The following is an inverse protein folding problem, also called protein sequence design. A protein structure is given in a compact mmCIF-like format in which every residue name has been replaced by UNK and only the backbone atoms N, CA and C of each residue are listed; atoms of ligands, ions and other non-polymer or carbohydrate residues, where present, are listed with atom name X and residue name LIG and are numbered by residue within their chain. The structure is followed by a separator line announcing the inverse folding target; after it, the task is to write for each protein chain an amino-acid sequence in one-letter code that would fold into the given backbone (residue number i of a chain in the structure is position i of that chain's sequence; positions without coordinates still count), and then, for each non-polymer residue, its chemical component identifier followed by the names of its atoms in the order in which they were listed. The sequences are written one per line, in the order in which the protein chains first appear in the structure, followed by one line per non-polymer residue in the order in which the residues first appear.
data_IF_104151467689
#
_entry.id   IF_104151467689
#
_cell.length_a   1.000
_cell.length_b   1.000
_cell.length_c   1.000
_cell.angle_alpha   90.00
_cell.angle_beta   90.00
_cell.angle_gamma   90.00
#
_symmetry.space_group_name_H-M   'P 1'
#
loop_
_entity.id
_entity.type
_entity.pdbx_description
1 polymer ?
#
# COMPACT_ATOMS: atom_id res chain seq x y z
N UNK A 1 7.05 -51.65 -63.59
CA UNK A 1 8.39 -50.97 -62.21
C UNK A 1 7.97 -49.58 -62.29
N UNK A 2 7.26 -48.82 -61.60
CA UNK A 2 6.52 -47.77 -61.50
C UNK A 2 5.89 -47.36 -60.52
N UNK A 3 6.06 -47.48 -58.97
CA UNK A 3 4.88 -46.83 -58.15
C UNK A 3 5.35 -46.66 -56.22
N UNK A 4 6.75 -46.86 -56.23
CA UNK A 4 7.18 -46.57 -55.14
C UNK A 4 7.76 -44.94 -55.02
N UNK A 5 8.01 -43.84 -55.86
CA UNK A 5 8.70 -42.74 -56.17
C UNK A 5 8.20 -41.60 -54.93
N UNK A 6 6.35 -41.61 -54.99
CA UNK A 6 5.05 -40.74 -55.03
C UNK A 6 4.89 -40.36 -53.36
N UNK A 7 5.50 -41.57 -52.46
CA UNK A 7 4.99 -41.81 -50.73
C UNK A 7 6.27 -41.17 -49.65
N UNK A 8 7.31 -40.76 -50.40
CA UNK A 8 7.88 -40.18 -49.73
C UNK A 8 8.05 -38.49 -49.21
N UNK A 9 7.45 -38.44 -50.47
CA UNK A 9 7.43 -36.52 -49.98
C UNK A 9 6.44 -35.97 -49.27
N UNK A 10 5.12 -36.77 -49.25
CA UNK A 10 4.59 -36.45 -48.53
C UNK A 10 4.41 -36.46 -46.81
N UNK A 11 5.58 -37.72 -46.50
CA UNK A 11 5.81 -37.67 -45.03
C UNK A 11 6.72 -36.46 -44.56
N UNK A 12 7.59 -36.20 -45.45
CA UNK A 12 8.85 -34.85 -44.78
C UNK A 12 8.03 -33.62 -45.09
N UNK A 13 6.85 -32.92 -45.98
CA UNK A 13 6.33 -32.06 -45.63
C UNK A 13 5.40 -31.91 -44.40
N UNK A 14 4.90 -32.90 -44.04
CA UNK A 14 4.05 -33.09 -43.00
C UNK A 14 4.88 -33.11 -41.52
N UNK A 15 5.65 -33.50 -41.17
CA UNK A 15 6.81 -33.28 -40.27
C UNK A 15 7.47 -32.28 -39.97
N UNK A 16 8.20 -31.61 -41.35
CA UNK A 16 8.00 -29.87 -41.35
C UNK A 16 7.51 -29.10 -40.86
N UNK A 17 5.66 -29.14 -41.27
CA UNK A 17 4.73 -28.76 -40.90
C UNK A 17 4.46 -28.42 -39.49
N UNK A 18 4.75 -29.99 -38.82
CA UNK A 18 3.85 -29.92 -37.34
C UNK A 18 5.43 -29.13 -36.40
N UNK A 19 6.99 -29.22 -36.75
CA UNK A 19 7.43 -28.45 -36.22
C UNK A 19 7.60 -26.76 -36.31
N UNK A 20 6.92 -26.43 -36.91
CA UNK A 20 6.99 -24.64 -37.15
C UNK A 20 5.44 -24.11 -36.48
N UNK A 21 4.62 -25.17 -36.08
CA UNK A 21 3.66 -25.04 -35.60
C UNK A 21 4.09 -24.93 -33.77
N UNK A 22 5.25 -25.53 -33.69
CA UNK A 22 5.74 -25.97 -31.88
C UNK A 22 6.55 -24.69 -31.31
N UNK A 23 6.95 -23.76 -32.44
CA UNK A 23 7.80 -22.89 -32.33
C UNK A 23 7.28 -21.78 -31.79
N UNK A 24 6.09 -21.69 -31.83
CA UNK A 24 5.54 -20.31 -31.51
C UNK A 24 5.04 -19.63 -30.39
N UNK A 25 5.14 -20.48 -29.18
CA UNK A 25 5.08 -21.06 -27.73
C UNK A 25 6.38 -21.23 -26.94
N UNK A 26 6.94 -20.18 -26.42
CA UNK A 26 7.95 -20.20 -25.38
C UNK A 26 7.75 -21.54 -24.38
N UNK A 27 7.90 -22.92 -24.15
CA UNK A 27 7.15 -23.28 -23.31
C UNK A 27 8.11 -23.38 -21.76
N UNK A 28 8.83 -22.41 -21.41
CA UNK A 28 9.92 -21.85 -19.98
C UNK A 28 8.87 -20.63 -19.82
N UNK A 29 8.75 -19.71 -21.02
CA UNK A 29 7.55 -18.65 -20.67
C UNK A 29 6.19 -19.18 -20.30
N UNK A 30 5.74 -20.19 -20.81
CA UNK A 30 4.45 -20.48 -20.59
C UNK A 30 4.37 -21.01 -19.18
N UNK A 31 4.96 -22.05 -18.94
CA UNK A 31 5.15 -22.66 -17.46
C UNK A 31 5.58 -21.87 -16.17
N UNK A 32 6.44 -20.44 -16.68
CA UNK A 32 6.68 -19.24 -15.74
C UNK A 32 5.72 -18.79 -15.78
N UNK A 33 4.94 -18.75 -16.54
CA UNK A 33 3.17 -17.63 -16.38
C UNK A 33 2.23 -18.33 -15.48
N UNK A 34 2.39 -19.64 -15.79
CA UNK A 34 1.31 -20.42 -14.77
C UNK A 34 1.93 -20.32 -13.54
N UNK A 35 3.23 -20.67 -13.11
CA UNK A 35 3.87 -20.56 -12.02
C UNK A 35 3.51 -19.36 -10.82
N UNK A 36 3.90 -18.16 -11.29
CA UNK A 36 3.17 -16.70 -11.24
C UNK A 36 1.55 -16.70 -10.92
N UNK A 37 0.78 -17.20 -11.81
CA UNK A 37 -0.35 -17.36 -11.67
C UNK A 37 -1.01 -18.43 -10.31
N UNK A 38 -0.16 -19.34 -10.15
CA UNK A 38 -0.18 -20.28 -8.92
C UNK A 38 -0.19 -19.27 -7.78
N UNK A 39 0.83 -18.66 -8.19
CA UNK A 39 1.54 -17.50 -6.53
C UNK A 39 0.38 -17.02 -6.41
N UNK A 40 -0.10 -16.09 -7.54
CA UNK A 40 -0.72 -14.98 -7.07
C UNK A 40 -2.30 -15.63 -6.18
N UNK A 41 -2.84 -16.62 -6.61
CA UNK A 41 -4.14 -17.20 -6.53
C UNK A 41 -3.93 -17.92 -4.69
N UNK A 42 -3.11 -18.69 -5.16
CA UNK A 42 -2.70 -19.49 -3.54
C UNK A 42 -2.16 -18.95 -2.68
N UNK A 43 -1.13 -18.01 -2.84
CA UNK A 43 0.31 -17.48 -1.60
C UNK A 43 -0.50 -16.37 -1.36
N UNK A 44 -0.98 -15.26 -1.76
CA UNK A 44 -1.17 -14.01 -1.82
C UNK A 44 -2.57 -14.06 -0.92
N UNK A 45 -3.31 -14.52 -0.96
CA UNK A 45 -4.72 -15.04 -0.24
C UNK A 45 -4.25 -15.16 0.87
N UNK A 46 -3.82 -16.36 1.42
CA UNK A 46 -3.18 -16.52 3.45
C UNK A 46 -2.26 -15.41 3.39
N UNK A 47 -1.76 -14.45 3.04
CA UNK A 47 -0.82 -13.78 3.44
C UNK A 47 -1.68 -12.45 3.72
N UNK A 48 -3.00 -11.97 2.90
CA UNK A 48 -3.72 -11.07 3.21
C UNK A 48 -4.41 -11.28 4.24
N UNK A 49 -4.73 -12.46 5.15
CA UNK A 49 -5.47 -12.93 5.69
C UNK A 49 -4.16 -12.76 7.29
N UNK A 50 -3.05 -12.85 7.30
CA UNK A 50 -2.38 -12.24 8.26
C UNK A 50 -2.37 -11.18 8.87
N UNK A 51 -2.19 -11.14 9.80
CA UNK A 51 -2.17 -9.21 10.61
C UNK A 51 -0.11 -9.00 10.78
N UNK A 52 0.57 -9.49 10.98
CA UNK A 52 1.86 -9.63 10.37
C UNK A 52 2.44 -8.55 9.57
N UNK A 53 2.22 -7.44 9.30
CA UNK A 53 3.02 -6.64 8.47
C UNK A 53 4.15 -6.18 8.31
N UNK A 54 4.80 -6.43 9.10
CA UNK A 54 6.40 -6.45 9.31
C UNK A 54 6.88 -7.71 8.20
N UNK A 55 6.03 -9.50 8.66
CA UNK A 55 6.85 -9.89 7.67
C UNK A 55 6.01 -9.76 6.41
N UNK A 56 4.92 -9.11 6.06
CA UNK A 56 4.40 -9.00 4.73
C UNK A 56 5.38 -8.06 3.93
N UNK A 57 6.19 -7.05 4.62
CA UNK A 57 6.86 -6.58 3.82
C UNK A 57 8.13 -6.85 3.84
N UNK A 58 8.76 -7.72 4.54
CA UNK A 58 10.15 -8.43 4.52
C UNK A 58 9.83 -9.28 3.48
N UNK A 59 9.12 -9.96 3.32
CA UNK A 59 8.36 -10.77 2.03
C UNK A 59 8.52 -10.38 1.12
N UNK A 60 8.34 -9.26 0.86
CA UNK A 60 8.52 -7.88 -0.69
C UNK A 60 9.84 -7.77 -0.78
N UNK A 61 10.54 -7.18 0.04
CA UNK A 61 12.20 -7.47 0.04
C UNK A 61 12.78 -8.39 -0.36
N UNK A 62 12.39 -9.63 0.20
CA UNK A 62 13.01 -11.28 -0.28
C UNK A 62 12.74 -11.71 -1.45
N UNK A 63 11.51 -11.69 -1.77
CA UNK A 63 10.89 -11.93 -3.14
C UNK A 63 10.61 -10.96 -4.52
N UNK A 64 10.73 -10.26 -4.06
CA UNK A 64 10.53 -8.97 -5.20
C UNK A 64 12.16 -9.39 -6.43
N UNK A 65 13.07 -9.34 -5.87
CA UNK A 65 14.22 -9.57 -6.92
C UNK A 65 14.15 -10.97 -7.52
N UNK A 66 13.63 -11.84 -6.80
CA UNK A 66 13.74 -13.37 -7.57
C UNK A 66 12.88 -13.44 -8.47
N UNK A 67 11.02 -13.20 -8.31
CA UNK A 67 9.95 -13.21 -8.72
C UNK A 67 10.23 -12.24 -10.74
N UNK A 68 11.02 -10.97 -9.90
CA UNK A 68 10.91 -10.38 -11.32
C UNK A 68 12.23 -10.82 -12.09
N UNK A 69 13.32 -11.67 -11.88
CA UNK A 69 14.38 -12.78 -12.39
C UNK A 69 13.20 -13.24 -13.50
N UNK A 70 12.17 -13.78 -13.50
CA UNK A 70 11.48 -14.97 -13.69
C UNK A 70 11.43 -13.96 -15.10
N UNK A 71 11.34 -12.95 -15.54
CA UNK A 71 11.25 -12.35 -16.85
C UNK A 71 11.94 -12.10 -17.35
N UNK A 72 13.32 -12.38 -17.37
CA UNK A 72 14.56 -12.96 -18.22
C UNK A 72 14.27 -14.52 -18.76
N UNK A 73 13.06 -14.88 -18.48
CA UNK A 73 12.60 -16.35 -19.32
C UNK A 73 11.39 -16.43 -19.82
N UNK A 74 10.79 -15.28 -20.11
CA UNK A 74 9.51 -14.40 -20.67
C UNK A 74 7.85 -14.54 -19.68
N UNK A 75 8.12 -14.56 -18.67
CA UNK A 75 7.27 -14.22 -17.62
C UNK A 75 6.93 -13.06 -17.46
N UNK A 76 5.59 -12.85 -17.40
CA UNK A 76 5.14 -11.61 -16.93
C UNK A 76 4.97 -11.31 -15.51
N UNK A 77 5.66 -10.63 -14.84
CA UNK A 77 5.78 -10.88 -13.08
C UNK A 77 5.61 -9.27 -12.81
N UNK A 78 4.69 -8.62 -14.40
CA UNK A 78 4.15 -7.12 -13.58
C UNK A 78 3.19 -6.79 -12.34
N UNK A 79 2.16 -7.73 -12.42
CA UNK A 79 0.98 -7.89 -11.29
C UNK A 79 1.66 -8.08 -9.99
N UNK A 80 2.26 -9.65 -9.97
CA UNK A 80 3.30 -9.84 -8.49
C UNK A 80 4.37 -9.06 -7.84
N UNK A 81 5.00 -8.55 -9.11
CA UNK A 81 6.32 -7.51 -8.75
C UNK A 81 5.55 -6.18 -8.12
N UNK A 82 4.47 -5.38 -9.01
CA UNK A 82 3.49 -4.65 -7.75
C UNK A 82 2.99 -4.57 -6.72
N UNK A 83 2.65 -6.15 -6.06
CA UNK A 83 2.66 -6.14 -4.56
C UNK A 83 3.75 -6.39 -4.15
N UNK A 84 4.71 -7.15 -5.01
CA UNK A 84 6.07 -7.25 -3.85
C UNK A 84 6.44 -5.88 -3.67
N UNK A 85 6.52 -5.08 -4.48
CA UNK A 85 7.33 -3.60 -3.94
C UNK A 85 6.17 -2.74 -3.98
N UNK A 86 5.41 -3.04 -3.96
CA UNK A 86 4.37 -2.23 -3.16
C UNK A 86 4.74 -2.41 -0.77
N UNK A 87 5.15 -3.51 -0.62
CA UNK A 87 5.26 -4.17 0.46
C UNK A 87 6.65 -4.00 0.95
N UNK A 88 7.46 -4.06 -0.34
CA UNK A 88 9.31 -3.62 -0.65
C UNK A 88 9.10 -2.47 -0.08
N UNK A 89 8.22 -1.11 -0.59
CA UNK A 89 8.50 0.28 -0.16
C UNK A 89 7.77 0.08 1.58
N UNK A 90 6.93 -0.67 1.63
CA UNK A 90 6.33 0.00 3.33
C UNK A 90 7.57 -0.28 4.30
N UNK A 91 8.42 -1.29 4.09
CA UNK A 91 9.65 -1.26 4.95
C UNK A 91 10.65 -0.59 5.20
N UNK A 92 10.96 0.29 3.91
CA UNK A 92 11.43 1.61 3.84
C UNK A 92 10.82 2.74 4.60
N UNK A 93 9.44 2.56 4.05
CA UNK A 93 8.89 3.93 5.01
C UNK A 93 8.48 3.29 7.23
N UNK A 94 8.98 2.49 7.33
CA UNK A 94 9.06 1.95 8.58
C UNK A 94 10.44 2.16 9.22
N UNK A 95 11.10 2.56 8.40
CA UNK A 95 12.44 2.87 8.33
C UNK A 95 12.83 3.82 8.75
N UNK A 96 12.13 4.60 7.89
CA UNK A 96 11.77 6.16 7.81
C UNK A 96 11.31 6.91 8.75
N UNK A 97 10.31 6.39 9.18
CA UNK A 97 9.60 6.90 10.66
C UNK A 97 10.29 6.42 12.03
N UNK A 98 10.81 5.24 11.92
CA UNK A 98 12.13 4.84 12.97
C UNK A 98 13.31 6.04 13.10
N UNK A 99 13.61 6.70 12.02
CA UNK A 99 14.73 7.40 12.03
C UNK A 99 14.13 8.76 12.38
N UNK A 100 12.90 9.32 11.79
CA UNK A 100 11.90 10.27 12.02
C UNK A 100 11.73 10.31 13.18
N UNK A 101 11.62 9.86 14.47
CA UNK A 101 11.06 9.48 15.87
C UNK A 101 12.72 9.64 16.44
N UNK A 102 13.82 8.74 15.95
CA UNK A 102 15.06 9.50 16.49
C UNK A 102 15.59 10.94 15.92
N UNK A 103 15.04 11.43 15.19
CA UNK A 103 14.95 12.78 14.82
C UNK A 103 14.28 13.68 15.90
N UNK A 104 13.62 12.95 15.98
CA UNK A 104 12.41 14.04 16.93
C UNK A 104 12.84 14.35 18.53
N UNK A 105 13.73 12.97 19.16
CA UNK A 105 13.79 12.54 20.23
C UNK A 105 15.29 13.45 20.46
N UNK A 106 16.00 13.44 19.58
CA UNK A 106 17.27 14.05 19.41
C UNK A 106 17.13 15.77 19.01
N UNK A 107 16.40 16.46 18.72
CA UNK A 107 15.69 17.81 18.51
C UNK A 107 15.35 18.00 19.91
N UNK A 108 14.90 17.59 20.30
CA UNK A 108 14.39 17.96 21.82
C UNK A 108 14.90 17.89 22.75
N UNK A 109 16.04 16.91 22.53
CA UNK A 109 17.16 16.92 23.74
C UNK A 109 18.15 18.02 23.47
N UNK A 110 18.00 19.06 21.96
CA UNK A 110 19.05 19.79 21.71
C UNK A 110 20.65 19.05 21.37
N UNK A 111 20.02 17.99 21.04
CA UNK A 111 21.23 17.11 20.82
C UNK A 111 21.65 17.28 18.72
N UNK A 112 22.06 18.49 18.62
CA UNK A 112 21.76 18.84 16.81
C UNK A 112 22.98 17.82 15.86
N UNK A 113 23.88 16.78 16.49
CA UNK A 113 24.58 16.33 15.61
C UNK A 113 24.08 14.89 15.49
N UNK A 114 22.90 14.44 16.73
CA UNK A 114 22.11 13.00 16.26
C UNK A 114 21.04 13.47 15.47
N UNK A 115 20.18 14.67 15.91
CA UNK A 115 19.34 15.68 15.00
C UNK A 115 19.94 15.13 13.70
N UNK A 116 20.50 15.79 13.58
CA UNK A 116 21.33 15.91 11.66
C UNK A 116 21.30 14.79 11.30
N UNK A 117 22.16 13.70 11.97
CA UNK A 117 22.56 12.39 11.46
C UNK A 117 21.03 11.72 11.15
N UNK A 118 20.30 11.80 12.21
CA UNK A 118 18.91 11.35 12.37
C UNK A 118 17.93 11.25 11.02
N UNK A 119 17.95 12.57 10.51
CA UNK A 119 17.24 13.73 9.40
C UNK A 119 17.93 13.01 7.91
N UNK A 120 19.70 12.93 7.67
CA UNK A 120 19.77 12.27 6.89
C UNK A 120 19.28 11.13 6.80
N UNK A 121 19.09 9.99 7.64
CA UNK A 121 18.42 8.85 7.30
C UNK A 121 17.19 8.58 7.10
N UNK A 122 16.84 9.55 7.71
CA UNK A 122 14.98 9.45 7.69
C UNK A 122 14.97 9.89 5.82
N UNK A 123 15.73 10.63 5.58
CA UNK A 123 15.31 10.82 4.03
C UNK A 123 16.05 10.25 2.89
N UNK A 124 17.13 9.22 3.30
CA UNK A 124 17.69 8.07 2.49
C UNK A 124 16.62 6.87 2.84
N UNK A 125 15.83 6.84 4.31
CA UNK A 125 15.02 5.70 3.58
C UNK A 125 13.69 5.95 2.90
N UNK A 126 12.86 7.58 3.14
CA UNK A 126 12.15 8.09 2.54
C UNK A 126 12.49 7.82 0.56
N UNK A 127 13.73 8.04 -0.03
CA UNK A 127 14.55 8.14 -1.01
C UNK A 127 14.11 6.32 -1.40
N UNK A 128 14.80 5.58 -0.36
CA UNK A 128 14.58 4.10 -0.80
C UNK A 128 13.03 3.65 -1.02
N UNK A 129 12.10 3.93 -0.28
CA UNK A 129 10.57 3.92 -0.32
C UNK A 129 10.17 4.61 -1.17
N UNK A 130 10.47 5.73 -1.62
CA UNK A 130 9.61 6.59 -3.19
C UNK A 130 10.17 5.37 -4.23
N UNK A 131 11.44 5.17 -4.41
CA UNK A 131 12.50 4.27 -5.51
C UNK A 131 11.36 3.08 -5.70
N UNK A 132 11.45 2.52 -4.33
CA UNK A 132 10.58 1.19 -4.38
C UNK A 132 9.31 1.39 -4.83
N UNK A 133 8.43 2.40 -4.62
CA UNK A 133 6.91 2.59 -4.97
C UNK A 133 6.79 2.58 -6.36
N UNK A 134 7.62 3.97 -7.19
CA UNK A 134 7.48 3.91 -8.05
C UNK A 134 7.91 2.67 -9.20
N UNK A 135 8.89 1.80 -8.68
CA UNK A 135 8.89 0.79 -9.84
C UNK A 135 7.32 -0.15 -9.42
N UNK A 136 7.31 0.05 -8.47
CA UNK A 136 5.58 -0.86 -8.10
C UNK A 136 4.99 0.01 -9.11
N UNK A 137 4.53 1.39 -8.76
CA UNK A 137 3.45 2.17 -9.76
C UNK A 137 3.59 1.74 -11.19
N UNK A 138 5.02 1.79 -11.47
CA UNK A 138 5.39 1.76 -13.13
C UNK A 138 5.01 -0.15 -13.85
N UNK A 139 5.00 -0.80 -12.73
CA UNK A 139 4.63 -2.49 -13.17
C UNK A 139 3.09 -2.18 -13.33
N UNK A 140 2.63 -1.81 -12.21
CA UNK A 140 0.81 -1.47 -12.25
C UNK A 140 0.32 -1.26 -13.65
N UNK A 141 1.20 0.13 -14.11
CA UNK A 141 0.52 0.98 -15.17
C UNK A 141 0.70 -0.12 -16.52
N UNK A 142 1.94 -0.97 -16.60
CA UNK A 142 2.34 -1.30 -17.50
C UNK A 142 1.56 -2.89 -17.85
N UNK A 143 0.99 -3.32 -16.43
CA UNK A 143 0.31 -4.47 -16.53
C UNK A 143 -1.44 -3.78 -16.89
N UNK A 144 -1.77 -2.97 -16.27
CA UNK A 144 -3.46 -3.14 -16.58
C UNK A 144 -3.74 -2.20 -17.78
N UNK A 145 -2.58 -0.88 -18.28
CA UNK A 145 -2.83 -0.43 -19.28
C UNK A 145 -3.10 -1.53 -20.39
N UNK A 146 -2.07 -2.45 -20.19
CA UNK A 146 -1.89 -3.48 -21.95
C UNK A 146 -2.98 -4.28 -21.22
N UNK A 147 -3.37 -5.06 -20.16
CA UNK A 147 -3.87 -6.17 -20.07
C UNK A 147 -5.56 -5.40 -20.34
N UNK A 148 -5.99 -4.30 -19.86
CA UNK A 148 -7.73 -3.94 -19.97
C UNK A 148 -7.38 -2.80 -20.95
N UNK A 149 -6.53 -2.79 -21.95
CA UNK A 149 -6.11 -1.59 -23.38
C UNK A 149 -7.02 0.12 -22.75
N UNK A 150 -6.50 0.42 -21.87
CA UNK A 150 -6.76 1.59 -20.93
C UNK A 150 -5.66 2.06 -21.03
N UNK A 151 -5.78 3.64 -19.99
CA UNK A 151 -5.26 4.69 -19.70
C UNK A 151 -5.29 5.07 -18.64
N UNK A 152 -4.68 4.55 -17.56
CA UNK A 152 -4.68 4.87 -16.13
C UNK A 152 -5.11 6.31 -15.86
N UNK A 153 -6.55 6.21 -15.10
CA UNK A 153 -6.21 7.96 -15.09
C UNK A 153 -7.73 8.48 -15.76
N UNK A 154 -7.85 8.07 -16.89
CA UNK A 154 -8.29 8.27 -18.20
C UNK A 154 -9.79 7.95 -18.88
N UNK A 155 -9.53 6.77 -18.19
CA UNK A 155 -10.46 5.23 -18.69
C UNK A 155 -10.96 4.36 -17.60
N UNK A 156 -12.08 4.11 -17.49
CA UNK A 156 -12.72 2.88 -16.39
C UNK A 156 -12.71 1.79 -16.94
N UNK A 157 -12.34 0.63 -16.22
CA UNK A 157 -12.45 -1.11 -16.90
C UNK A 157 -13.09 -1.41 -16.27
N UNK A 158 -14.01 -2.39 -16.67
CA UNK A 158 -14.96 -3.75 -15.54
C UNK A 158 -13.44 -4.62 -15.04
N UNK A 159 -13.52 -5.21 -13.88
CA UNK A 159 -12.28 -6.07 -13.34
C UNK A 159 -13.54 -6.95 -13.43
N UNK A 160 -13.28 -8.46 -14.25
CA UNK A 160 -13.19 -9.78 -14.24
C UNK A 160 -13.14 -10.50 -13.03
N UNK A 161 -12.64 -10.38 -12.02
CA UNK A 161 -11.64 -10.52 -10.70
C UNK A 161 -11.39 -9.30 -9.84
N UNK A 162 -11.88 -10.25 -8.85
CA UNK A 162 -11.64 -9.22 -7.05
C UNK A 162 -10.29 -9.11 -7.26
N UNK A 163 -9.65 -9.73 -6.96
CA UNK A 163 -7.87 -9.33 -6.87
C UNK A 163 -6.99 -8.77 -7.67
N UNK A 164 -7.71 -8.59 -9.23
CA UNK A 164 -7.39 -7.74 -10.34
C UNK A 164 -7.63 -6.10 -10.03
N UNK A 165 -9.14 -6.04 -9.55
CA UNK A 165 -8.97 -4.50 -8.78
C UNK A 165 -8.81 -4.30 -7.62
N UNK A 166 -8.65 -5.00 -6.76
CA UNK A 166 -7.93 -4.83 -5.71
C UNK A 166 -6.19 -5.06 -5.88
N UNK A 167 -5.45 -5.51 -6.63
CA UNK A 167 -4.40 -4.54 -7.44
C UNK A 167 -4.24 -3.65 -7.77
N UNK A 168 -5.58 -3.56 -8.97
CA UNK A 168 -5.14 -2.16 -9.27
C UNK A 168 -5.64 -1.20 -8.17
N UNK A 169 -6.18 -1.08 -7.12
CA UNK A 169 -6.56 -0.40 -5.91
C UNK A 169 -4.67 0.38 -5.25
N UNK A 170 -4.13 -1.29 -4.83
CA UNK A 170 -3.09 -1.16 -4.38
C UNK A 170 -2.48 -0.40 -5.29
N UNK A 171 -2.18 -0.05 -6.70
CA UNK A 171 -1.00 0.39 -7.20
C UNK A 171 -1.19 1.58 -7.75
N UNK A 172 -2.73 2.38 -7.57
CA UNK A 172 -2.71 3.55 -7.15
C UNK A 172 -2.55 4.21 -5.86
N UNK A 173 -3.04 3.70 -4.66
CA UNK A 173 -2.33 3.89 -3.23
C UNK A 173 -0.79 4.17 -3.59
N UNK A 174 -0.05 2.80 -4.03
CA UNK A 174 1.42 3.30 -3.88
C UNK A 174 2.13 4.39 -4.77
N UNK A 175 1.43 4.23 -6.12
CA UNK A 175 1.59 5.52 -6.64
C UNK A 175 1.59 7.25 -6.01
N UNK A 176 0.79 7.28 -4.87
CA UNK A 176 0.54 8.35 -3.83
C UNK A 176 1.55 8.50 -2.91
N UNK A 177 1.37 6.89 -2.40
CA UNK A 177 2.85 6.95 -1.63
C UNK A 177 4.39 7.22 -1.79
N UNK A 178 4.66 6.94 -3.08
CA UNK A 178 6.06 7.29 -4.00
C UNK A 178 5.64 8.66 -4.26
N UNK A 179 4.74 9.83 -4.20
CA UNK A 179 5.12 10.85 -4.56
C UNK A 179 5.26 11.47 -2.87
N UNK A 180 4.31 11.45 -2.20
CA UNK A 180 4.74 11.83 -0.53
C UNK A 180 6.34 11.22 -0.42
N UNK A 181 6.46 10.18 -0.37
CA UNK A 181 8.05 9.78 0.12
C UNK A 181 9.09 10.57 -0.76
N UNK A 182 9.13 10.82 -1.90
CA UNK A 182 9.82 11.74 -2.52
C UNK A 182 9.98 12.65 -2.46
N UNK A 183 8.98 13.62 -1.80
CA UNK A 183 8.69 14.80 -1.39
C UNK A 183 9.53 15.10 0.15
N UNK A 184 9.33 13.88 0.90
CA UNK A 184 9.94 13.84 1.94
C UNK A 184 11.83 13.73 1.53
N UNK A 185 11.92 12.63 1.04
CA UNK A 185 13.32 12.75 0.29
C UNK A 185 14.10 13.86 -0.08
N UNK A 186 13.37 14.59 -0.56
CA UNK A 186 13.56 15.96 -0.87
C UNK A 186 13.49 16.27 -2.45
N UNK A 187 12.43 15.29 -3.32
CA UNK A 187 12.55 15.27 -4.74
C UNK A 187 13.88 14.27 -5.50
N UNK A 188 14.42 13.51 -4.83
CA UNK A 188 15.87 13.23 -5.34
C UNK A 188 15.33 12.02 -6.42
N UNK A 189 14.07 10.99 -6.36
CA UNK A 189 13.90 10.48 -7.43
C UNK A 189 13.37 10.78 -8.50
N UNK A 190 12.71 11.85 -8.52
CA UNK A 190 11.75 12.54 -9.48
C UNK A 190 10.52 11.60 -9.83
N UNK A 191 9.43 11.95 -8.92
CA UNK A 191 8.41 11.06 -8.89
C UNK A 191 7.65 11.84 -9.60
N UNK A 192 6.65 11.71 -10.57
CA UNK A 192 5.72 12.45 -11.78
C UNK A 192 4.94 12.47 -10.60
N UNK A 193 4.94 13.80 -10.17
CA UNK A 193 3.44 14.65 -9.44
C UNK A 193 1.67 14.81 -10.12
N UNK A 194 2.04 14.34 -11.41
CA UNK A 194 0.77 13.83 -12.27
C UNK A 194 0.30 12.68 -11.53
N UNK A 195 0.74 11.46 -10.92
CA UNK A 195 0.59 10.55 -10.47
C UNK A 195 -0.22 10.53 -9.72
N UNK A 196 -0.66 12.22 -8.69
CA UNK A 196 -2.08 12.36 -7.62
C UNK A 196 -2.96 12.05 -8.66
N UNK A 197 -3.18 12.87 -9.63
CA UNK A 197 -4.25 13.55 -10.04
C UNK A 197 -4.55 12.60 -11.26
N UNK A 198 -3.95 11.32 -11.74
CA UNK A 198 -4.26 10.07 -12.15
C UNK A 198 -4.91 9.33 -11.56
N UNK A 199 -4.80 9.15 -10.56
CA UNK A 199 -5.03 8.50 -9.66
C UNK A 199 -6.39 8.78 -8.48
N UNK A 200 -6.50 9.73 -8.50
CA UNK A 200 -7.79 10.19 -8.08
C UNK A 200 -8.86 10.33 -9.05
N UNK A 201 -8.85 10.58 -10.30
CA UNK A 201 -9.32 10.30 -11.70
C UNK A 201 -9.62 8.47 -11.59
N UNK A 202 -8.74 7.70 -11.89
CA UNK A 202 -8.57 6.01 -11.82
C UNK A 202 -9.67 5.73 -10.21
N UNK A 203 -9.03 6.24 -8.89
CA UNK A 203 -10.25 5.64 -7.85
C UNK A 203 -11.44 5.82 -8.17
N UNK A 204 -12.23 6.81 -9.00
CA UNK A 204 -13.52 7.04 -9.16
C UNK A 204 -14.09 5.97 -10.53
N UNK A 205 -13.48 4.83 -10.70
CA UNK A 205 -13.73 3.81 -11.45
C UNK A 205 -13.63 2.57 -10.51
N UNK A 206 -13.51 3.07 -9.21
CA UNK A 206 -13.85 1.62 -8.24
C UNK A 206 -14.90 1.52 -7.64
N UNK A 207 -15.85 0.38 -7.19
CA UNK A 207 -16.80 0.39 -5.75
C UNK A 207 -16.32 0.63 -4.47
N UNK A 208 -17.01 1.89 -4.50
CA UNK A 208 -16.46 2.47 -3.07
C UNK A 208 -17.08 1.71 -1.90
N UNK A 209 -17.85 0.96 -1.65
CA UNK A 209 -18.51 -0.08 -0.51
C UNK A 209 -18.07 -1.75 -0.60
N UNK A 210 -17.55 -1.74 -1.87
CA UNK A 210 -16.54 -3.13 -1.75
C UNK A 210 -15.39 -3.07 -1.43
N UNK A 211 -14.29 -1.87 -1.40
CA UNK A 211 -13.62 -1.54 -1.41
C UNK A 211 -13.47 -0.75 0.37
N UNK A 212 -14.26 -1.09 0.71
CA UNK A 212 -14.50 -0.05 2.25
C UNK A 212 -13.86 1.14 2.33
N UNK A 213 -14.65 1.85 1.64
CA UNK A 213 -14.47 3.37 1.60
C UNK A 213 -12.93 3.92 1.02
N UNK A 214 -12.31 3.21 1.11
CA UNK A 214 -10.86 3.16 0.50
C UNK A 214 -10.49 4.50 -0.84
N UNK A 215 -11.61 3.87 -1.95
CA UNK A 215 -11.33 4.55 -3.08
C UNK A 215 -11.87 6.20 -2.67
N UNK A 216 -13.14 6.50 -2.27
CA UNK A 216 -13.14 7.97 -1.89
C UNK A 216 -12.24 8.45 -0.85
N UNK A 217 -11.93 7.96 0.18
CA UNK A 217 -10.77 8.24 1.18
C UNK A 217 -9.52 8.80 0.18
N UNK A 218 -8.95 8.15 -0.63
CA UNK A 218 -8.02 8.28 -1.04
C UNK A 218 -8.35 9.22 -2.03
N UNK A 219 -9.18 9.74 -2.93
CA UNK A 219 -9.10 10.72 -3.49
C UNK A 219 -9.55 12.36 -2.63
N UNK A 220 -10.25 11.75 -1.82
CA UNK A 220 -10.54 12.48 -0.70
C UNK A 220 -9.23 13.46 0.03
N UNK A 221 -7.80 12.82 0.31
CA UNK A 221 -6.55 13.13 0.21
C UNK A 221 -6.07 13.45 -0.55
N UNK A 222 -6.31 13.45 -2.01
CA UNK A 222 -5.61 14.39 -3.13
C UNK A 222 -6.21 15.40 -3.28
N UNK A 223 -7.48 15.95 -3.10
CA UNK A 223 -8.07 16.57 -2.73
C UNK A 223 -7.57 17.94 -1.92
N UNK A 224 -7.25 17.50 -1.03
CA UNK A 224 -6.63 17.88 0.45
C UNK A 224 -5.16 18.38 0.09
N UNK A 225 -4.69 17.45 -0.44
CA UNK A 225 -3.46 17.77 -0.76
C UNK A 225 -2.92 18.78 -2.03
N UNK A 226 -3.77 18.71 -3.38
CA UNK A 226 -3.61 19.40 -4.43
C UNK A 226 -4.53 20.96 -4.50
N UNK A 227 -3.52 21.63 -5.01
CA UNK A 227 -3.84 23.10 -4.73
C UNK A 227 -5.22 23.20 -5.65
N UNK A 228 -6.48 23.57 -5.47
CA UNK A 228 -7.86 24.00 -5.86
C UNK A 228 -8.28 22.79 -6.55
N UNK A 229 -7.66 21.58 -6.41
CA UNK A 229 -8.73 20.15 -6.28
C UNK A 229 -9.88 19.73 -5.59
N UNK A 230 -10.05 20.42 -4.22
CA UNK A 230 -10.99 20.52 -3.39
C UNK A 230 -12.41 21.41 -3.88
N UNK A 231 -12.06 22.30 -4.71
CA UNK A 231 -13.05 23.25 -5.07
C UNK A 231 -14.40 22.68 -5.29
N UNK A 232 -15.95 23.23 -4.66
CA UNK A 232 -16.64 22.00 -4.71
C UNK A 232 -17.27 21.07 -3.95
N UNK A 233 -15.97 20.25 -3.06
CA UNK A 233 -16.19 18.89 -2.62
C UNK A 233 -15.73 19.41 -1.29
N UNK A 234 -16.19 18.85 -0.13
CA UNK A 234 -15.79 18.33 0.92
C UNK A 234 -15.29 17.13 1.20
N UNK A 235 -13.40 17.39 1.75
CA UNK A 235 -12.82 16.39 1.67
C UNK A 235 -12.89 15.80 2.92
N UNK A 236 -13.18 16.66 3.92
CA UNK A 236 -13.57 16.02 5.40
C UNK A 236 -14.78 15.24 5.57
N UNK A 237 -15.96 15.50 5.26
CA UNK A 237 -17.01 14.78 5.05
C UNK A 237 -16.74 13.54 4.18
N UNK A 238 -16.48 13.23 3.10
CA UNK A 238 -16.18 11.88 2.17
C UNK A 238 -15.12 11.55 3.00
N UNK A 239 -14.14 11.94 3.50
CA UNK A 239 -13.25 10.74 4.18
C UNK A 239 -13.77 10.30 5.66
N UNK A 240 -15.10 10.88 6.30
CA UNK A 240 -15.59 10.62 7.50
C UNK A 240 -17.05 9.30 7.28
N UNK A 241 -17.44 9.60 6.13
CA UNK A 241 -18.38 8.43 5.11
C UNK A 241 -17.83 7.26 4.88
N UNK A 242 -16.27 7.60 4.43
CA UNK A 242 -15.67 6.63 4.05
C UNK A 242 -14.53 5.59 5.65
N UNK A 243 -14.67 6.44 6.28
CA UNK A 243 -14.16 5.68 7.45
C UNK A 243 -15.49 4.96 8.47
N UNK A 244 -17.11 5.68 8.22
CA UNK A 244 -18.21 4.51 8.26
C UNK A 244 -18.26 3.26 7.45
N UNK A 245 -17.99 3.53 6.14
CA UNK A 245 -17.91 2.28 4.96
C UNK A 245 -16.73 1.33 5.49
N UNK A 246 -15.17 1.68 6.04
CA UNK A 246 -14.27 0.67 6.45
C UNK A 246 -14.79 -0.11 7.86
N UNK A 247 -15.03 1.14 8.83
CA UNK A 247 -15.47 0.07 9.88
C UNK A 247 -16.57 -1.03 9.89
N UNK A 248 -17.25 -0.42 9.17
CA UNK A 248 -18.69 -1.58 8.87
C UNK A 248 -18.27 -2.94 8.02
N UNK A 249 -17.07 -2.71 7.19
CA UNK A 249 -16.35 -3.94 6.68
C UNK A 249 -15.17 -4.30 7.11
N UNK A 250 -15.05 -4.07 8.46
CA UNK A 250 -13.86 -4.68 9.04
C UNK A 250 -12.53 -4.08 8.14
N UNK A 251 -12.45 -3.03 8.04
CA UNK A 251 -11.11 -2.61 7.33
C UNK A 251 -11.13 -1.24 7.26
N UNK A 252 -10.18 -0.79 8.44
CA UNK A 252 -10.04 0.80 9.10
C UNK A 252 -9.24 1.79 8.03
N UNK A 253 -8.87 0.75 7.25
CA UNK A 253 -7.89 1.82 6.05
C UNK A 253 -8.37 3.24 6.19
N UNK A 254 -9.58 3.77 6.21
CA UNK A 254 -9.96 5.19 5.53
C UNK A 254 -9.73 6.21 6.62
N UNK A 255 -9.58 5.50 8.26
CA UNK A 255 -9.17 6.23 9.38
C UNK A 255 -7.07 6.54 9.40
N UNK A 256 -6.79 5.91 8.67
CA UNK A 256 -5.19 5.77 9.02
C UNK A 256 -5.34 7.26 6.99
N UNK A 257 -5.73 6.91 6.32
CA UNK A 257 -6.30 7.97 5.54
C UNK A 257 -6.52 9.67 5.89
N UNK A 258 -7.37 9.53 7.13
CA UNK A 258 -8.13 10.83 7.43
C UNK A 258 -6.56 11.20 8.17
N UNK A 259 -6.33 10.48 8.97
CA UNK A 259 -5.33 11.07 9.78
C UNK A 259 -4.21 11.16 9.67
N UNK A 260 -3.70 10.48 8.18
CA UNK A 260 -2.53 11.35 7.24
C UNK A 260 -2.79 12.45 6.60
N UNK A 261 -3.90 13.01 6.25
CA UNK A 261 -4.20 14.09 5.77
C UNK A 261 -4.46 15.40 6.58
N UNK A 262 -4.47 14.76 8.27
CA UNK A 262 -5.28 15.64 9.21
C UNK A 262 -3.39 16.09 9.68
N UNK A 263 -2.65 15.14 9.30
CA UNK A 263 -1.49 15.58 9.28
C UNK A 263 -0.52 16.28 8.58
N UNK A 264 -0.54 15.97 7.00
CA UNK A 264 -0.15 16.89 6.39
C UNK A 264 -0.79 17.84 6.14
N UNK A 265 -1.74 18.37 6.91
CA UNK A 265 -2.26 19.71 7.22
C UNK A 265 -2.16 20.64 8.64
N UNK A 266 -1.20 19.68 9.33
CA UNK A 266 -0.79 20.28 10.02
C UNK A 266 -2.10 20.67 11.63
N UNK A 267 -3.08 19.85 11.22
CA UNK A 267 -4.41 19.90 11.66
C UNK A 267 -4.50 18.79 13.01
N UNK A 268 -4.11 19.28 14.15
CA UNK A 268 -4.07 19.01 15.61
C UNK A 268 -4.85 17.95 15.88
N UNK A 269 -5.94 18.61 15.84
CA UNK A 269 -7.64 18.53 16.47
C UNK A 269 -7.92 17.00 15.45
N UNK A 270 -7.72 17.19 14.39
CA UNK A 270 -8.31 16.23 13.63
C UNK A 270 -7.67 14.76 13.69
N UNK A 271 -6.18 15.28 13.50
CA UNK A 271 -4.94 14.18 13.65
C UNK A 271 -5.45 13.30 15.15
N UNK A 272 -6.01 14.16 16.34
CA UNK A 272 -6.15 13.30 17.28
C UNK A 272 -7.57 12.53 17.39
N UNK A 273 -8.40 13.00 17.40
CA UNK A 273 -9.87 12.41 16.50
C UNK A 273 -9.81 11.70 15.86
N UNK A 274 -8.93 11.78 14.70
CA UNK A 274 -8.69 10.42 14.14
C UNK A 274 -8.15 8.99 15.12
N UNK A 275 -7.04 9.33 15.69
CA UNK A 275 -6.44 8.54 16.07
C UNK A 275 -7.87 7.54 18.03
N UNK A 276 -8.17 8.29 18.26
CA UNK A 276 -9.01 8.11 18.97
C UNK A 276 -10.05 7.50 18.40
N UNK A 277 -10.78 7.56 17.70
CA UNK A 277 -11.83 7.10 16.90
C UNK A 277 -11.56 5.48 16.34
N UNK A 278 -10.13 5.47 15.88
CA UNK A 278 -9.44 3.97 15.62
C UNK A 278 -9.26 3.10 16.77
N UNK A 279 -9.11 4.00 18.26
CA UNK A 279 -8.78 2.99 19.28
C UNK A 279 -9.85 2.32 20.16
N UNK A 280 -10.65 3.86 20.06
CA UNK A 280 -12.42 2.87 20.35
C UNK A 280 -13.16 1.93 19.52
N UNK A 281 -12.71 0.97 20.05
CA UNK A 281 -12.92 -0.04 19.28
C UNK A 281 -14.65 -0.52 19.35
N UNK A 282 -15.32 -0.14 18.70
CA UNK A 282 -16.62 -0.14 19.05
C UNK A 282 -17.42 -1.53 19.42
N UNK A 283 -18.09 -1.73 20.25
CA UNK A 283 -18.58 -3.20 20.68
C UNK A 283 -19.08 -3.67 19.50
N UNK A 284 -18.44 -5.06 19.29
CA UNK A 284 -18.97 -5.98 18.09
C UNK A 284 -17.87 -5.43 16.74
N UNK A 285 -17.35 -4.52 16.79
CA UNK A 285 -16.23 -4.42 15.78
C UNK A 285 -15.60 -5.79 15.47
N UNK A 286 -15.62 -6.69 14.52
CA UNK A 286 -14.53 -7.80 13.81
C UNK A 286 -13.51 -7.10 12.63
N UNK A 287 -12.43 -7.15 12.61
CA UNK A 287 -11.69 -7.55 11.19
C UNK A 287 -12.37 -7.98 10.32
N UNK A 288 -11.89 -7.89 9.10
CA UNK A 288 -12.03 -8.54 8.07
C UNK A 288 -11.27 -9.72 7.91
N UNK A 289 -11.93 -11.32 8.34
CA UNK A 289 -10.92 -12.48 7.92
C UNK A 289 -10.14 -12.01 6.76
N UNK A 290 -10.70 -12.27 5.80
CA UNK A 290 -10.18 -11.95 4.21
C UNK A 290 -8.89 -11.06 4.27
N UNK A 291 -9.02 -9.52 4.95
CA UNK A 291 -7.87 -8.59 4.13
C UNK A 291 -7.41 -8.13 6.38
N UNK A 292 -6.96 -8.97 6.80
CA UNK A 292 -6.57 -9.19 8.11
C UNK A 292 -5.13 -7.33 7.91
N UNK A 293 -4.83 -8.04 7.24
CA UNK A 293 -3.50 -7.13 6.90
C UNK A 293 -3.82 -5.81 6.67
N UNK A 294 -4.48 -5.84 5.76
CA UNK A 294 -5.42 -4.29 4.85
C UNK A 294 -5.29 -3.20 6.29
N UNK A 295 -6.52 -3.85 7.43
CA UNK A 295 -6.50 -3.22 8.67
C UNK A 295 -5.78 -3.08 9.82
N UNK A 296 -4.61 -4.34 9.79
CA UNK A 296 -3.32 -4.33 10.93
C UNK A 296 -1.98 -3.22 9.69
N UNK A 297 -2.20 -2.62 9.07
CA UNK A 297 -1.61 -1.15 8.40
C UNK A 297 -2.54 -0.16 8.61
N UNK A 298 -3.48 -0.11 8.49
CA UNK A 298 -4.40 1.30 9.18
C UNK A 298 -3.54 1.15 10.88
N UNK A 299 -3.81 0.50 11.46
CA UNK A 299 -3.32 -0.11 12.85
C UNK A 299 -1.44 0.64 12.98
N UNK A 300 -0.97 -0.06 12.23
CA UNK A 300 0.29 0.74 11.77
C UNK A 300 0.75 2.27 11.98
N UNK A 301 -0.10 2.40 10.86
CA UNK A 301 -0.01 3.89 10.80
C UNK A 301 -0.65 5.34 11.34
N UNK A 302 -1.54 4.50 12.23
CA UNK A 302 -2.25 5.01 13.07
C UNK A 302 -0.89 5.23 14.48
N UNK A 303 -0.78 4.27 14.79
CA UNK A 303 0.40 3.75 15.92
C UNK A 303 1.45 4.55 15.69
N UNK A 304 2.16 4.86 14.13
CA UNK A 304 2.92 5.54 14.23
C UNK A 304 2.75 7.50 14.37
N UNK A 305 1.64 7.87 13.44
CA UNK A 305 1.00 9.02 13.67
C UNK A 305 0.98 9.61 15.42
N UNK A 306 0.38 8.60 16.18
CA UNK A 306 0.71 8.77 17.80
C UNK A 306 2.08 8.90 17.98
N UNK A 307 2.67 7.84 17.93
CA UNK A 307 3.89 7.54 18.21
C UNK A 307 5.11 9.13 18.11
N UNK A 308 4.28 9.44 16.75
CA UNK A 308 4.97 10.75 16.23
C UNK A 308 4.74 11.84 17.33
N UNK A 309 3.46 12.05 17.81
CA UNK A 309 3.05 13.26 18.43
C UNK A 309 3.84 13.10 19.86
N UNK A 310 3.44 11.94 20.60
CA UNK A 310 3.80 11.99 21.48
C UNK A 310 5.65 11.91 21.79
N UNK A 311 6.14 11.28 20.88
CA UNK A 311 7.60 11.97 20.63
C UNK A 311 7.90 13.54 20.74
N UNK A 312 7.15 14.08 19.67
CA UNK A 312 7.39 15.53 19.78
C UNK A 312 7.06 16.51 21.26
N UNK A 313 5.80 16.10 21.66
CA UNK A 313 5.03 16.54 22.78
C UNK A 313 6.29 15.90 24.49
N UNK A 314 6.33 14.51 24.57
CA UNK A 314 7.08 14.09 25.71
C UNK A 314 8.18 13.36 25.25
N UNK A 315 8.96 13.71 24.45
CA UNK A 315 9.68 13.01 23.96
C UNK A 315 10.30 11.17 23.94
N UNK A 316 8.87 10.65 24.16
CA UNK A 316 8.64 9.04 24.22
C UNK A 316 7.63 8.79 23.07
N UNK A 317 7.68 7.24 22.98
CA UNK A 317 6.35 7.07 22.19
C UNK A 317 5.43 6.49 22.94
N UNK A 318 4.26 6.30 22.27
CA UNK A 318 2.92 6.28 22.75
C UNK A 318 3.41 5.22 23.94
N UNK A 319 2.63 5.02 24.98
CA UNK A 319 2.62 4.20 26.25
C UNK A 319 2.16 2.73 25.43
N UNK A 320 2.24 1.56 26.41
CA UNK A 320 1.20 0.29 25.76
C UNK A 320 -0.19 0.92 26.66
N UNK A 321 -1.43 0.17 25.80
CA UNK A 321 -2.76 0.65 26.08
C UNK A 321 -2.91 2.18 26.43
N UNK A 322 -2.17 3.02 25.46
CA UNK A 322 -2.69 4.58 25.49
C UNK A 322 -2.56 4.79 24.53
N UNK A 323 -2.74 4.50 23.39
CA UNK A 323 -3.44 4.61 22.06
C UNK A 323 -4.77 5.47 21.91
N UNK A 324 -5.01 6.34 21.69
CA UNK A 324 -6.26 7.53 21.56
C UNK A 324 -6.06 8.55 22.38
N UNK A 325 -5.10 8.13 23.86
CA UNK A 325 -4.85 9.27 24.99
C UNK A 325 -3.41 9.99 24.47
N UNK A 326 -3.55 10.95 25.13
CA UNK A 326 -2.36 12.31 25.13
C UNK A 326 -1.54 12.65 26.12
N UNK A 327 -0.45 13.03 25.94
CA UNK A 327 0.73 13.76 27.46
C UNK A 327 -0.11 14.58 28.06
N UNK A 328 -0.62 15.94 27.38
CA UNK A 328 -1.45 17.31 28.04
C UNK A 328 -2.61 16.76 28.47
N UNK A 329 -3.45 15.58 28.35
CA UNK A 329 -4.90 15.36 29.10
C UNK A 329 -4.22 15.24 30.63
N UNK A 330 -5.37 15.64 30.94
CA UNK A 330 -5.47 15.45 32.44
C UNK A 330 -5.61 13.48 33.01
N UNK A 331 -4.94 12.77 33.54
CA UNK A 331 -5.40 11.54 33.50
C UNK A 331 -6.51 11.58 34.29
N UNK A 332 -7.77 11.07 34.09
CA UNK A 332 -8.75 10.74 34.70
C UNK A 332 -8.46 9.99 35.91
N UNK A 333 -9.02 10.49 37.08
CA UNK A 333 -8.22 9.85 38.45
C UNK A 333 -9.25 8.59 38.15
N UNK A 334 -8.00 7.56 37.66
CA UNK A 334 -8.98 6.05 38.43
C UNK A 334 -9.38 6.19 39.83
N UNK A 335 -11.05 6.09 39.68
CA UNK A 335 -11.41 5.61 41.19
C UNK A 335 -10.70 4.71 41.79
N UNK A 336 -10.14 5.56 43.16
CA UNK A 336 -9.28 4.41 43.74
C UNK A 336 -10.13 3.13 44.15
N UNK A 337 -9.62 2.39 43.14
CA UNK A 337 -10.32 0.90 44.14
C UNK A 337 -10.23 0.66 45.68
N UNK A 338 -11.64 0.74 45.88
CA UNK A 338 -12.19 1.07 47.09
C UNK A 338 -11.83 -0.62 48.20
N UNK A 339 -10.63 -0.67 48.23
CA UNK A 339 -10.47 -1.63 49.34
C UNK A 339 -10.87 -1.69 50.60
N UNK A 340 -11.84 -1.05 51.33
CA UNK A 340 -12.57 -1.13 52.28
C UNK A 340 -13.36 -3.12 52.46
N UNK A 341 -13.53 -3.53 51.39
CA UNK A 341 -13.81 -5.06 51.33
C UNK A 341 -12.87 -6.14 51.41
N UNK A 342 -11.76 -5.54 51.67
CA UNK A 342 -10.57 -6.14 51.62
C UNK A 342 -9.97 -6.52 52.75
N UNK A 343 -10.28 -5.79 53.69
CA UNK A 343 -9.45 -5.51 55.11
C UNK A 343 -10.74 -6.27 56.60
#
# INVERSE_FOLDING_TARGET
MGGFRQLRLGFVSVILGSSVLLSACDPIAFISNQSLRFVERNLVPPLLRDNDVLMACKSGVALAPLIVATENIGADANQLGTLLYTTAGLCAEVDATEAELRYLRAARAGNVEEAQDARIQQKRFAELAARRQLISYQRFVTYYEKRYDIKIGEQCTDFHKDFDEFVYMLGLITGLQAVLNDIVAGQTVGVPLDIAAKAERAFSCLDNKKWWGVPLAARAVVWNVLPGADEGKDPWGAMNASMAIGEAAGVRLPFAMYALSASGKDDQVRLRDAIRRFADVKQGFKQNPDYRLADSMAGLIITTLSDRLWTEGAGTRTPLGMLGKFWDEKAERAEGVDISDLL
#
